data_IF_034022655774
#
_entry.id   IF_034022655774
#
_cell.length_a   1.000
_cell.length_b   1.000
_cell.length_c   1.000
_cell.angle_alpha   90.00
_cell.angle_beta   90.00
_cell.angle_gamma   90.00
#
_symmetry.space_group_name_H-M   'P 1'
#
loop_
_entity.id
_entity.type
_entity.pdbx_description
1 polymer ?
#
# COMPACT_ATOMS: atom_id res chain seq x y z
N UNK A 1 -2.36 16.09 -0.99
CA UNK A 1 -1.81 14.55 -0.42
C UNK A 1 0.16 14.77 -0.34
N UNK A 2 0.35 14.22 1.15
CA UNK A 2 2.05 14.67 1.56
C UNK A 2 2.49 12.91 1.84
N UNK A 3 3.48 13.01 0.80
CA UNK A 3 4.70 11.56 0.45
C UNK A 3 5.47 11.80 2.28
N UNK A 4 5.45 10.57 2.94
CA UNK A 4 6.36 10.27 4.02
C UNK A 4 6.88 9.52 3.95
N UNK A 5 7.73 9.13 2.33
CA UNK A 5 9.27 8.99 2.21
C UNK A 5 10.11 10.06 1.69
N UNK A 6 10.87 9.98 1.13
CA UNK A 6 12.32 10.58 0.62
C UNK A 6 12.35 9.72 -0.91
N UNK A 7 12.13 8.86 -1.04
CA UNK A 7 12.24 7.52 -1.99
C UNK A 7 11.58 7.42 -3.39
N UNK A 8 10.75 8.16 -3.06
CA UNK A 8 9.55 8.45 -4.05
C UNK A 8 10.32 8.22 -5.92
N UNK A 9 11.29 9.48 -6.04
CA UNK A 9 11.64 9.61 -7.19
C UNK A 9 12.70 7.99 -7.41
N UNK A 10 12.64 7.39 -6.66
CA UNK A 10 13.35 5.81 -7.19
C UNK A 10 12.46 5.16 -7.39
N UNK A 11 11.44 4.99 -6.51
CA UNK A 11 10.12 4.38 -6.67
C UNK A 11 9.87 4.55 -8.15
N UNK A 12 9.95 5.89 -8.82
CA UNK A 12 9.37 6.60 -10.12
C UNK A 12 10.58 5.70 -10.63
N UNK A 13 11.22 5.56 -10.94
CA UNK A 13 12.38 5.10 -11.74
C UNK A 13 12.10 4.03 -12.23
N UNK A 14 12.19 3.06 -10.75
CA UNK A 14 11.60 2.01 -10.89
C UNK A 14 10.38 1.01 -11.68
N UNK A 15 9.99 1.78 -11.36
CA UNK A 15 8.37 1.28 -12.00
C UNK A 15 8.60 1.99 -13.89
N UNK A 16 9.04 3.02 -14.38
CA UNK A 16 9.79 2.90 -15.70
C UNK A 16 10.44 2.35 -15.81
N UNK A 17 11.40 1.74 -15.50
CA UNK A 17 12.36 0.82 -16.03
C UNK A 17 11.55 -0.63 -16.00
N UNK A 18 10.62 -0.95 -15.96
CA UNK A 18 10.24 -2.01 -15.56
C UNK A 18 10.14 -2.69 -17.21
N UNK A 19 10.66 -3.89 -17.58
CA UNK A 19 10.29 -4.38 -19.00
C UNK A 19 9.23 -4.23 -19.52
N UNK A 20 9.03 -3.98 -21.59
CA UNK A 20 7.99 -3.68 -21.86
C UNK A 20 7.62 -5.01 -21.95
N UNK A 21 6.44 -5.09 -21.48
CA UNK A 21 4.96 -6.03 -22.09
C UNK A 21 4.22 -5.91 -21.74
N UNK A 22 2.71 -6.40 -22.36
CA UNK A 22 1.49 -6.05 -23.00
C UNK A 22 0.44 -5.57 -21.81
N UNK A 23 1.17 -6.14 -20.63
CA UNK A 23 0.14 -5.60 -19.45
C UNK A 23 0.87 -5.48 -18.23
N UNK A 24 0.55 -4.19 -17.15
CA UNK A 24 1.22 -4.68 -15.85
C UNK A 24 0.19 -4.76 -14.85
N UNK A 25 1.02 -5.42 -14.00
CA UNK A 25 0.05 -5.78 -12.54
C UNK A 25 1.08 -5.13 -11.50
N UNK A 26 0.71 -4.35 -10.55
CA UNK A 26 1.37 -3.37 -9.41
C UNK A 26 0.54 -3.64 -8.19
N UNK A 27 1.64 -3.72 -7.14
CA UNK A 27 0.80 -4.15 -6.00
C UNK A 27 1.27 -3.40 -4.73
N UNK A 28 0.75 -2.45 -4.06
CA UNK A 28 0.99 -1.25 -3.18
C UNK A 28 0.59 -2.04 -1.57
N UNK A 29 1.65 -2.33 -0.90
CA UNK A 29 1.41 -2.28 0.17
C UNK A 29 1.30 -1.02 1.64
N UNK A 30 0.84 -0.56 2.53
CA UNK A 30 0.36 0.30 2.97
C UNK A 30 0.38 1.62 1.93
N UNK A 31 -0.81 1.56 1.33
CA UNK A 31 -1.31 2.57 0.78
C UNK A 31 -1.28 4.10 1.36
N UNK A 32 -1.81 4.46 2.45
CA UNK A 32 -2.29 5.30 3.42
C UNK A 32 -2.55 6.33 2.80
N UNK A 33 -2.36 8.17 2.59
CA UNK A 33 -2.78 9.08 1.74
C UNK A 33 -3.02 8.66 0.05
N UNK A 34 -1.85 7.76 -0.28
CA UNK A 34 -1.87 7.16 -1.60
C UNK A 34 -0.95 7.80 -2.48
N UNK A 35 0.18 8.74 -1.88
CA UNK A 35 1.37 9.46 -2.85
C UNK A 35 1.83 8.27 -3.57
N UNK A 36 2.60 7.11 -2.95
CA UNK A 36 3.18 5.97 -3.71
C UNK A 36 2.17 5.54 -5.27
N UNK A 37 1.07 5.16 -4.90
CA UNK A 37 -0.40 5.18 -5.51
C UNK A 37 0.41 5.99 -6.66
N UNK A 38 -0.21 7.25 -6.55
CA UNK A 38 -0.36 8.02 -7.04
C UNK A 38 1.47 8.21 -8.11
N UNK A 39 2.49 8.06 -7.51
CA UNK A 39 3.71 7.83 -8.39
C UNK A 39 4.03 6.28 -9.46
N UNK A 40 3.04 5.47 -8.74
CA UNK A 40 3.16 4.16 -9.51
C UNK A 40 2.19 4.28 -10.60
N UNK A 41 0.68 5.28 -10.65
CA UNK A 41 -0.16 5.13 -11.65
C UNK A 41 0.44 6.00 -12.75
N UNK A 42 1.34 7.01 -12.26
CA UNK A 42 1.82 8.43 -13.06
C UNK A 42 3.16 7.75 -13.90
N UNK A 43 3.81 6.50 -13.86
CA UNK A 43 5.03 6.37 -14.58
C UNK A 43 3.95 5.11 -15.35
N UNK A 44 2.92 4.59 -15.04
CA UNK A 44 2.15 3.37 -15.92
C UNK A 44 1.46 4.59 -16.91
N UNK A 45 1.07 5.89 -16.59
CA UNK A 45 -0.22 6.29 -17.14
C UNK A 45 -0.39 6.11 -19.19
N UNK A 46 0.75 5.68 -19.87
CA UNK A 46 0.92 5.41 -20.97
C UNK A 46 0.94 3.76 -21.08
N UNK A 47 0.84 2.75 -20.18
CA UNK A 47 0.74 1.67 -20.54
C UNK A 47 -0.72 0.99 -20.21
N UNK A 48 -1.05 -0.26 -20.66
CA UNK A 48 -1.43 -1.36 -20.27
C UNK A 48 -1.74 -1.67 -18.77
N UNK A 49 -2.38 -1.24 -17.62
CA UNK A 49 -1.52 -1.38 -16.17
C UNK A 49 -3.50 -1.91 -15.26
N UNK A 50 -2.98 -2.50 -14.63
CA UNK A 50 -3.62 -2.39 -12.89
C UNK A 50 -2.80 -2.38 -11.93
N UNK A 51 -3.66 -1.60 -11.52
CA UNK A 51 -2.69 -1.37 -9.93
C UNK A 51 -3.77 -1.85 -8.63
N UNK A 52 -3.46 -2.41 -7.54
CA UNK A 52 -3.54 -2.78 -6.28
C UNK A 52 -2.66 -1.90 -5.35
N UNK A 53 -3.76 -1.34 -4.47
CA UNK A 53 -3.12 -0.86 -3.21
C UNK A 53 -4.22 -2.10 -2.02
N UNK A 54 -3.37 -1.83 -0.92
CA UNK A 54 -3.84 -2.83 -0.11
C UNK A 54 -3.66 -1.88 1.23
N UNK A 55 -4.07 -1.64 2.43
CA UNK A 55 -4.27 -1.18 3.21
C UNK A 55 -5.18 -1.59 4.28
N UNK A 56 -4.88 -1.69 5.73
CA UNK A 56 -5.87 -2.12 6.32
C UNK A 56 -6.96 -1.20 7.05
N UNK A 57 -6.74 0.85 7.15
CA UNK A 57 -7.18 1.41 7.35
C UNK A 57 -8.25 0.97 8.93
N UNK A 58 -8.39 2.14 9.31
CA UNK A 58 -10.02 1.72 10.52
C UNK A 58 -9.39 2.10 12.02
N UNK A 59 -8.30 3.30 12.06
CA UNK A 59 -7.93 3.49 13.39
C UNK A 59 -7.26 2.47 14.19
N UNK A 60 -6.72 1.89 13.44
CA UNK A 60 -6.02 0.54 14.18
C UNK A 60 -4.49 1.19 14.56
N UNK A 61 -4.25 0.76 15.74
CA UNK A 61 -3.12 0.57 16.42
C UNK A 61 -2.19 -0.64 15.45
N UNK A 62 -0.70 0.30 15.14
CA UNK A 62 0.27 -0.78 14.83
C UNK A 62 0.86 -1.47 15.88
N UNK A 63 0.51 -3.17 15.55
CA UNK A 63 0.91 -3.97 16.59
C UNK A 63 2.17 -3.82 15.16
N UNK A 64 3.64 -4.37 16.28
CA UNK A 64 4.64 -5.10 15.58
C UNK A 64 4.46 -6.78 15.92
N UNK A 65 4.69 -7.26 14.81
CA UNK A 65 5.12 -8.86 14.98
C UNK A 65 6.27 -9.05 15.22
N UNK A 66 6.41 -9.87 16.58
CA UNK A 66 7.63 -10.43 16.48
C UNK A 66 7.39 -12.18 15.96
N UNK A 67 8.84 -12.37 15.11
CA UNK A 67 7.69 -13.94 14.25
C UNK A 67 8.01 -15.19 15.28
N UNK A 68 7.45 -14.77 16.61
CA UNK A 68 7.55 -15.42 17.56
C UNK A 68 6.43 -15.42 18.47
N UNK A 69 5.41 -14.74 18.10
CA UNK A 69 4.29 -14.19 19.30
C UNK A 69 3.25 -13.70 17.81
N UNK A 70 2.55 -14.09 18.42
CA UNK A 70 0.98 -14.48 17.18
C UNK A 70 0.55 -13.18 17.92
N UNK A 71 -0.46 -12.64 16.48
CA UNK A 71 -1.21 -11.03 15.78
C UNK A 71 -1.93 -10.99 17.90
N UNK A 72 -1.99 -11.33 18.49
CA UNK A 72 -2.72 -11.08 19.73
C UNK A 72 -2.06 -10.15 20.60
N UNK A 73 -1.26 -10.73 20.66
CA UNK A 73 0.29 -10.57 21.55
C UNK A 73 1.24 -9.78 21.23
N UNK A 74 1.23 -9.72 20.07
CA UNK A 74 2.33 -8.08 19.26
C UNK A 74 2.34 -6.93 20.27
N UNK A 75 3.73 -6.93 20.59
CA UNK A 75 4.10 -5.40 21.10
C UNK A 75 3.29 -3.89 19.95
N UNK A 76 2.97 -2.96 20.48
CA UNK A 76 2.84 -1.72 20.09
C UNK A 76 4.29 -1.25 19.43
N UNK A 77 3.92 -1.22 17.92
CA UNK A 77 5.48 -0.14 17.30
C UNK A 77 5.10 1.60 17.63
N UNK A 78 6.64 1.63 17.74
CA UNK A 78 6.22 3.43 18.30
C UNK A 78 7.45 3.87 16.82
N UNK A 79 6.98 4.86 16.69
CA UNK A 79 8.09 6.03 15.75
C UNK A 79 9.11 6.51 16.39
N UNK A 80 10.28 6.01 16.13
CA UNK A 80 11.59 6.32 17.03
C UNK A 80 12.55 7.15 15.75
N UNK A 81 13.57 8.28 16.58
CA UNK A 81 14.29 8.74 15.88
C UNK A 81 15.26 7.97 15.24
N UNK A 82 16.40 8.64 14.63
CA UNK A 82 17.55 7.93 13.98
C UNK A 82 18.66 6.96 15.25
N UNK A 83 18.09 6.98 16.52
CA UNK A 83 19.10 6.38 17.61
C UNK A 83 18.07 5.35 18.07
N UNK A 84 16.62 5.15 17.03
CA UNK A 84 16.05 4.02 17.90
C UNK A 84 15.47 4.69 19.10
N UNK A 85 15.21 5.33 19.69
CA UNK A 85 14.37 6.16 20.66
C UNK A 85 12.99 6.16 20.60
N UNK A 86 12.13 5.96 21.20
CA UNK A 86 10.79 6.15 21.41
C UNK A 86 10.76 7.93 20.92
N UNK A 87 10.01 8.27 20.03
CA UNK A 87 9.26 9.73 19.52
C UNK A 87 8.11 9.76 20.70
N UNK A 88 7.84 11.26 21.59
CA UNK A 88 6.95 11.48 22.27
C UNK A 88 6.15 12.48 21.90
N UNK A 89 5.07 12.27 22.12
CA UNK A 89 3.75 13.56 22.28
C UNK A 89 4.10 14.59 23.43
N UNK A 90 3.13 15.64 23.11
CA UNK A 90 3.68 17.04 24.30
C UNK A 90 3.32 16.41 25.49
N UNK A 91 2.24 15.45 25.81
CA UNK A 91 2.15 14.57 27.22
C UNK A 91 3.18 13.64 28.00
N UNK A 92 4.24 13.34 27.24
CA UNK A 92 5.08 12.23 27.23
C UNK A 92 4.93 10.97 26.83
N UNK A 93 3.76 10.69 26.01
CA UNK A 93 3.25 9.40 25.63
C UNK A 93 4.22 8.98 24.52
N UNK A 94 4.81 8.05 24.04
CA UNK A 94 5.20 7.67 22.85
C UNK A 94 4.15 7.49 21.68
N UNK A 95 4.66 8.64 21.01
CA UNK A 95 4.18 8.62 19.76
C UNK A 95 3.98 6.90 19.21
N UNK A 96 2.66 6.29 18.74
CA UNK A 96 2.30 4.90 18.10
C UNK A 96 2.11 5.70 16.90
N UNK A 97 1.78 4.50 15.67
CA UNK A 97 1.65 5.22 14.06
C UNK A 97 0.12 4.26 14.31
N UNK A 98 -0.47 5.22 13.56
CA UNK A 98 -1.89 4.39 13.52
C UNK A 98 -2.68 5.17 11.99
N UNK A 99 -3.38 4.49 11.71
CA UNK A 99 -3.82 4.65 10.33
C UNK A 99 -5.24 4.93 9.92
N UNK A 100 -5.53 6.27 10.74
CA UNK A 100 -7.25 6.61 10.27
C UNK A 100 -7.78 6.48 8.82
N UNK A 101 -9.25 6.24 9.18
CA UNK A 101 -10.28 6.48 8.16
C UNK A 101 -10.17 7.27 7.06
N UNK A 102 -9.63 8.80 8.23
CA UNK A 102 -9.02 10.18 7.19
C UNK A 102 -8.31 10.16 6.06
N UNK A 103 -7.39 9.17 6.61
CA UNK A 103 -6.18 8.57 4.87
C UNK A 103 -6.70 8.21 4.04
N UNK A 104 -8.05 7.16 4.19
CA UNK A 104 -8.82 6.36 3.36
C UNK A 104 -9.34 7.34 2.47
N UNK A 105 -10.30 8.49 3.45
CA UNK A 105 -11.45 9.54 2.52
C UNK A 105 -10.29 10.33 1.95
N UNK A 106 -9.19 10.60 2.17
CA UNK A 106 -7.97 11.51 1.30
C UNK A 106 -7.92 10.88 -0.06
N UNK A 107 -7.34 9.53 0.75
CA UNK A 107 -6.88 8.48 -0.75
C UNK A 107 -8.40 8.32 -2.18
N UNK A 108 -9.06 7.83 -1.47
CA UNK A 108 -10.65 7.99 -2.48
C UNK A 108 -11.31 8.97 -3.00
N UNK A 109 -11.03 10.35 -2.49
CA UNK A 109 -11.57 11.35 -2.79
C UNK A 109 -10.72 11.76 -4.10
N UNK A 110 -9.43 11.48 -4.13
CA UNK A 110 -8.35 11.68 -5.54
C UNK A 110 -8.28 10.16 -6.61
N UNK A 111 -8.42 9.03 -6.01
CA UNK A 111 -8.49 8.56 -7.47
C UNK A 111 -10.13 8.04 -7.37
N UNK A 112 -11.05 8.72 -7.40
CA UNK A 112 -12.26 8.34 -7.47
C UNK A 112 -12.73 8.04 -8.96
N UNK A 113 -11.67 9.00 -10.15
CA UNK A 113 -11.87 9.00 -11.40
C UNK A 113 -10.84 7.71 -12.19
N UNK A 114 -9.92 7.32 -11.42
CA UNK A 114 -8.85 6.20 -12.06
C UNK A 114 -9.95 4.93 -12.02
N UNK A 115 -9.42 4.24 -13.58
CA UNK A 115 -10.38 2.76 -13.48
C UNK A 115 -9.58 1.52 -13.26
N UNK A 116 -8.40 2.18 -13.55
CA UNK A 116 -7.19 1.18 -13.39
C UNK A 116 -6.24 0.74 -12.44
N UNK A 117 -7.28 0.65 -11.11
CA UNK A 117 -6.87 0.48 -9.73
C UNK A 117 -8.28 0.23 -9.08
N UNK A 118 -7.51 -1.19 -7.74
CA UNK A 118 -8.84 -1.56 -6.91
C UNK A 118 -7.79 -1.18 -5.69
N UNK A 119 -8.67 -0.72 -4.55
CA UNK A 119 -8.23 -0.46 -2.96
C UNK A 119 -9.04 -2.07 -2.19
N UNK A 120 -8.02 -2.76 -1.59
CA UNK A 120 -7.98 -3.45 -0.75
C UNK A 120 -8.37 -2.97 0.55
N UNK A 121 -9.33 -3.23 1.62
CA UNK A 121 -9.10 -2.47 3.06
C UNK A 121 -9.14 -3.94 3.64
N UNK A 122 -7.61 -4.71 3.88
CA UNK A 122 -7.37 -5.75 4.31
C UNK A 122 -5.81 -5.35 4.76
N UNK A 123 -5.45 -6.77 5.56
CA UNK A 123 -4.17 -6.85 6.39
C UNK A 123 -3.77 -7.84 4.37
N UNK A 124 -2.38 -7.03 4.82
CA UNK A 124 -0.80 -7.93 3.36
C UNK A 124 -1.31 -9.33 3.46
N UNK A 125 -1.37 -10.17 4.56
CA UNK A 125 -1.57 -11.46 4.32
C UNK A 125 -2.90 -12.12 4.03
N UNK A 126 -3.55 -11.03 5.04
CA UNK A 126 -5.39 -11.78 4.50
C UNK A 126 -5.45 -11.38 2.97
N UNK A 127 -5.30 -10.77 2.36
CA UNK A 127 -5.07 -10.55 0.97
C UNK A 127 -4.38 -11.51 0.18
N UNK A 128 -3.28 -11.77 0.08
CA UNK A 128 -2.62 -13.07 -0.19
C UNK A 128 -2.71 -14.00 -0.11
N UNK A 129 -3.27 -14.54 1.05
CA UNK A 129 -4.14 -16.09 1.18
C UNK A 129 -5.25 -15.67 0.73
N UNK A 130 -6.39 -14.81 0.30
CA UNK A 130 -7.13 -14.49 -0.74
C UNK A 130 -7.13 -14.84 -1.99
N UNK A 131 -6.35 -13.98 -2.29
CA UNK A 131 -5.63 -14.20 -3.96
C UNK A 131 -4.14 -14.69 -4.46
N UNK A 132 -3.92 -15.57 -3.18
CA UNK A 132 -2.59 -16.63 -3.68
C UNK A 132 -2.98 -17.88 -5.13
N UNK A 133 -4.24 -17.59 -5.32
CA UNK A 133 -4.59 -18.75 -6.49
C UNK A 133 -4.65 -17.40 -8.13
N UNK A 134 -4.46 -16.43 -7.84
CA UNK A 134 -4.20 -15.15 -9.06
C UNK A 134 -5.47 -14.04 -8.39
N UNK A 135 -5.46 -12.68 -9.10
CA UNK A 135 -6.31 -11.97 -8.76
C UNK A 135 -7.20 -12.14 -9.88
N UNK A 136 -8.96 -12.13 -10.19
CA UNK A 136 -9.02 -11.82 -11.40
C UNK A 136 -9.84 -10.68 -12.02
N UNK A 137 -8.95 -10.60 -12.89
CA UNK A 137 -9.21 -9.28 -13.89
C UNK A 137 -9.96 -9.86 -15.30
N UNK A 138 -11.08 -8.18 -15.06
CA UNK A 138 -11.44 -8.49 -16.29
C UNK A 138 -10.95 -7.70 -17.79
N UNK A 139 -10.66 -8.09 -18.64
CA UNK A 139 -9.93 -7.48 -19.60
C UNK A 139 -10.72 -7.43 -21.28
N UNK A 140 -11.05 -6.88 -21.76
CA UNK A 140 -11.78 -6.71 -22.82
C UNK A 140 -13.14 -7.52 -22.58
N UNK A 141 -14.02 -7.97 -21.69
CA UNK A 141 -15.08 -8.21 -21.58
C UNK A 141 -14.20 -10.45 -20.98
N UNK A 142 -13.13 -10.71 -20.86
CA UNK A 142 -13.03 -11.97 -20.26
C UNK A 142 -11.82 -11.57 -19.08
N UNK A 143 -12.41 -12.52 -18.29
CA UNK A 143 -11.70 -12.65 -16.98
C UNK A 143 -10.52 -13.43 -16.62
N UNK A 144 -9.27 -12.85 -16.51
CA UNK A 144 -7.29 -13.65 -16.36
C UNK A 144 -7.77 -13.33 -14.78
N UNK A 145 -6.95 -14.92 -14.52
CA UNK A 145 -6.30 -14.78 -13.22
C UNK A 145 -4.82 -14.21 -13.48
N UNK A 146 -4.28 -13.37 -12.89
CA UNK A 146 -3.17 -13.21 -12.94
C UNK A 146 -2.54 -13.11 -11.44
N UNK A 147 -1.44 -13.87 -11.31
CA UNK A 147 -0.61 -14.40 -10.11
C UNK A 147 0.67 -13.65 -9.84
N UNK A 148 1.51 -12.49 -11.02
CA UNK A 148 2.37 -12.62 -11.27
C UNK A 148 2.48 -10.54 -11.06
N UNK A 149 2.81 -10.01 -10.00
CA UNK A 149 3.24 -8.79 -9.80
C UNK A 149 4.69 -8.35 -10.66
N UNK A 150 4.46 -7.50 -11.45
CA UNK A 150 5.52 -6.47 -11.98
C UNK A 150 6.13 -5.55 -10.73
N UNK A 151 4.97 -5.18 -10.04
CA UNK A 151 6.02 -4.17 -8.92
C UNK A 151 5.19 -4.51 -7.48
#
# INVERSE_FOLDING_TARGET
MRGDSVEYKLLESWVKGLRPQQFYLTVEVGVREGYGTLVITDALKDKNYFHVGIDPYGDLLYKHLDKQIDRENGTIAYWTDFEGRPLVNEDGTPKVPTYPNSMKQTFLSQFKNHENFILYQLEDTEYFNLFGGGLPIYQNGQKKLVNVYDF
#
